data_IF_982248573781
#
_entry.id   IF_982248573781
#
_cell.length_a   1.000
_cell.length_b   1.000
_cell.length_c   1.000
_cell.angle_alpha   90.00
_cell.angle_beta   90.00
_cell.angle_gamma   90.00
#
_symmetry.space_group_name_H-M   'P 1'
#
loop_
_entity.id
_entity.type
_entity.pdbx_description
1 polymer ?
#
# COMPACT_ATOMS: atom_id res chain seq x y z
N UNK A 1 -21.81 -11.41 22.73
CA UNK A 1 -21.16 -12.27 22.10
C UNK A 1 -19.75 -12.91 21.39
N UNK A 2 -19.11 -12.99 22.27
CA UNK A 2 -17.84 -13.39 21.09
C UNK A 2 -17.01 -13.58 22.42
N UNK A 3 -16.97 -14.94 23.16
CA UNK A 3 -16.17 -15.85 24.07
C UNK A 3 -15.64 -16.55 22.78
N UNK A 4 -14.69 -16.85 22.69
CA UNK A 4 -13.53 -17.65 22.19
C UNK A 4 -12.14 -17.86 22.68
N UNK A 5 -11.56 -18.61 22.78
CA UNK A 5 -10.15 -18.68 23.33
C UNK A 5 -9.54 -19.20 22.08
N UNK A 6 -8.98 -17.75 21.30
CA UNK A 6 -8.98 -18.07 20.13
C UNK A 6 -7.12 -18.13 19.25
N UNK A 7 -6.77 -19.32 19.54
CA UNK A 7 -5.81 -19.66 19.44
C UNK A 7 -5.67 -19.67 17.86
N UNK A 8 -4.72 -18.94 16.49
CA UNK A 8 -4.86 -19.06 15.67
C UNK A 8 -3.66 -19.38 15.08
N UNK A 9 -3.19 -19.35 13.63
CA UNK A 9 -2.18 -19.85 13.40
C UNK A 9 -1.08 -18.67 12.80
N UNK A 10 -0.08 -18.67 12.71
CA UNK A 10 0.58 -17.17 12.01
C UNK A 10 0.01 -17.44 10.43
N UNK A 11 -0.90 -18.08 9.34
CA UNK A 11 -1.41 -18.07 8.24
C UNK A 11 -2.37 -17.63 8.33
N UNK A 12 -3.43 -17.83 9.60
CA UNK A 12 -5.00 -17.36 9.49
C UNK A 12 -4.67 -15.46 10.11
N UNK A 13 -3.45 -15.20 10.87
CA UNK A 13 -3.11 -14.01 11.46
C UNK A 13 -2.78 -13.06 9.87
N UNK A 14 -1.88 -13.83 9.45
CA UNK A 14 -1.34 -13.07 8.19
C UNK A 14 -2.52 -12.69 7.10
N UNK A 15 -3.20 -13.59 6.79
CA UNK A 15 -4.52 -13.32 6.01
C UNK A 15 -5.47 -12.70 6.39
N UNK A 16 -5.75 -11.85 7.39
CA UNK A 16 -6.75 -11.62 8.63
C UNK A 16 -6.26 -10.23 8.39
N UNK A 17 -4.87 -10.15 8.07
CA UNK A 17 -3.94 -8.68 8.09
C UNK A 17 -3.62 -8.09 7.03
N UNK A 18 -3.73 -9.07 6.14
CA UNK A 18 -3.33 -8.77 4.70
C UNK A 18 -1.73 -8.72 4.34
N UNK A 19 -1.21 -9.51 5.50
CA UNK A 19 0.34 -9.00 5.47
C UNK A 19 0.80 -10.45 5.36
N UNK A 20 2.61 -10.80 4.77
CA UNK A 20 2.99 -12.01 4.74
C UNK A 20 3.16 -12.95 6.04
N UNK A 21 3.12 -13.94 5.55
CA UNK A 21 3.74 -14.90 7.02
C UNK A 21 5.11 -14.43 7.80
N UNK A 22 5.86 -13.85 6.99
CA UNK A 22 6.80 -13.53 7.44
C UNK A 22 7.26 -12.59 8.68
N UNK A 23 6.10 -11.55 7.55
CA UNK A 23 6.20 -10.25 8.40
C UNK A 23 5.66 -10.40 9.47
N UNK A 24 4.57 -11.37 9.93
CA UNK A 24 3.89 -11.72 11.21
C UNK A 24 4.93 -12.26 12.39
N UNK A 25 6.12 -13.48 11.45
CA UNK A 25 6.85 -13.95 12.63
C UNK A 25 7.88 -12.82 12.81
N UNK A 26 8.48 -12.04 11.60
CA UNK A 26 9.95 -10.97 12.02
C UNK A 26 9.04 -10.01 13.54
N UNK A 27 8.19 -9.75 13.44
CA UNK A 27 7.50 -8.78 14.27
C UNK A 27 7.58 -9.50 15.39
N UNK A 28 7.21 -10.36 15.77
CA UNK A 28 6.58 -11.09 16.71
C UNK A 28 8.55 -11.59 17.72
N UNK A 29 9.47 -12.20 16.58
CA UNK A 29 10.80 -11.75 17.23
C UNK A 29 10.97 -10.65 17.36
N UNK A 30 10.97 -9.10 16.79
CA UNK A 30 11.09 -8.15 17.04
C UNK A 30 10.98 -7.59 18.24
N UNK A 31 9.77 -8.01 18.45
CA UNK A 31 8.94 -7.72 20.35
C UNK A 31 9.09 -8.85 21.41
N UNK A 32 10.24 -9.56 21.03
CA UNK A 32 11.05 -10.35 22.10
C UNK A 32 10.06 -11.30 22.29
N UNK A 33 9.19 -11.77 21.38
CA UNK A 33 8.38 -13.24 21.69
C UNK A 33 9.61 -14.35 21.04
N UNK A 34 9.59 -15.39 21.79
CA UNK A 34 10.50 -16.80 21.36
C UNK A 34 9.10 -17.65 20.98
N UNK A 35 9.28 -17.97 19.50
CA UNK A 35 8.26 -18.28 18.76
C UNK A 35 8.31 -20.31 18.70
N UNK A 36 9.81 -20.56 19.83
CA UNK A 36 9.72 -22.01 20.03
C UNK A 36 8.74 -22.51 20.91
N UNK A 37 8.13 -21.60 21.66
CA UNK A 37 7.41 -21.63 23.02
C UNK A 37 6.38 -22.22 22.32
N UNK A 38 5.97 -21.74 21.31
CA UNK A 38 4.58 -21.63 21.02
C UNK A 38 3.70 -22.52 19.73
N UNK A 39 4.62 -23.71 19.45
CA UNK A 39 5.01 -24.48 18.50
C UNK A 39 3.96 -25.66 19.03
N UNK A 40 2.87 -26.33 18.68
CA UNK A 40 2.20 -27.71 18.73
C UNK A 40 2.13 -28.68 17.25
N UNK A 41 2.72 -29.54 17.51
CA UNK A 41 2.34 -30.29 16.13
C UNK A 41 3.26 -29.86 15.15
N UNK A 42 4.21 -29.29 15.57
CA UNK A 42 5.23 -28.53 14.64
C UNK A 42 4.70 -27.23 13.63
N UNK A 43 3.61 -26.98 14.29
CA UNK A 43 3.15 -25.50 13.56
C UNK A 43 2.90 -24.32 14.95
N UNK A 44 3.45 -22.95 14.59
CA UNK A 44 3.23 -21.95 15.96
C UNK A 44 1.88 -21.61 15.91
N UNK A 45 1.19 -22.20 16.92
CA UNK A 45 0.20 -21.45 17.27
C UNK A 45 -0.08 -20.54 18.61
N UNK A 46 -0.56 -19.06 17.78
CA UNK A 46 -0.30 -18.01 18.49
C UNK A 46 -1.39 -18.08 19.45
N UNK A 47 -1.29 -17.20 20.62
CA UNK A 47 -2.30 -17.16 21.81
C UNK A 47 -2.43 -15.84 22.02
N UNK A 48 -4.00 -15.46 22.22
CA UNK A 48 -4.47 -14.45 22.53
C UNK A 48 -3.64 -12.94 22.60
N UNK A 49 -2.95 -13.24 23.34
CA UNK A 49 -1.84 -12.42 23.87
C UNK A 49 -1.24 -11.57 22.46
N UNK A 50 -0.02 -12.88 21.92
CA UNK A 50 0.60 -12.51 20.65
C UNK A 50 -0.13 -12.29 19.56
N UNK A 51 -1.08 -12.13 19.30
CA UNK A 51 -2.44 -11.92 18.21
C UNK A 51 -2.46 -10.27 18.99
N UNK A 52 -2.47 -10.06 19.99
CA UNK A 52 -3.42 -8.65 20.49
C UNK A 52 -1.73 -7.63 20.02
N UNK A 53 -0.36 -8.52 20.22
CA UNK A 53 0.54 -7.46 20.23
C UNK A 53 0.79 -7.42 18.23
N UNK A 54 0.38 -8.01 17.88
CA UNK A 54 0.22 -8.34 16.23
C UNK A 54 -0.69 -7.28 15.52
N UNK A 55 -1.21 -7.02 16.40
CA UNK A 55 -2.71 -6.50 15.66
C UNK A 55 -2.16 -4.77 16.33
N UNK A 56 -1.88 -4.69 17.25
CA UNK A 56 -1.05 -3.31 17.88
C UNK A 56 -0.84 -2.42 17.43
N UNK A 57 0.75 -3.57 16.66
CA UNK A 57 1.70 -3.11 15.89
C UNK A 57 1.51 -2.47 14.37
N UNK A 58 0.34 -3.51 14.08
CA UNK A 58 -0.29 -3.07 12.64
C UNK A 58 -1.01 -2.24 12.51
N UNK A 59 -1.91 -1.67 14.15
CA UNK A 59 -2.84 -0.70 13.71
C UNK A 59 -2.08 0.57 13.96
N UNK A 60 -0.89 0.70 14.94
CA UNK A 60 -0.16 1.12 15.11
C UNK A 60 0.80 2.37 13.87
N UNK A 61 1.19 1.40 12.79
CA UNK A 61 1.75 1.10 11.58
C UNK A 61 0.82 1.66 11.08
N UNK A 62 -0.48 1.46 10.51
CA UNK A 62 -1.42 2.12 10.13
C UNK A 62 -1.97 3.59 10.07
N UNK A 63 -1.94 3.64 11.18
CA UNK A 63 -2.15 5.20 12.07
C UNK A 63 -0.57 5.92 11.71
N UNK A 64 0.19 5.18 11.73
CA UNK A 64 1.95 5.97 11.12
C UNK A 64 1.57 6.28 9.75
N UNK A 65 1.36 5.87 9.00
CA UNK A 65 1.08 6.37 7.49
C UNK A 65 -0.37 6.91 7.02
N UNK A 66 -1.52 6.98 7.74
CA UNK A 66 -2.77 7.59 7.97
C UNK A 66 -2.64 8.38 9.32
N UNK A 67 -1.93 9.37 9.34
CA UNK A 67 -1.49 10.40 10.50
C UNK A 67 -2.21 10.24 11.74
N UNK A 68 -1.90 9.80 13.13
CA UNK A 68 -2.42 10.12 14.55
C UNK A 68 -4.15 10.16 14.46
N UNK A 69 -4.78 9.11 14.45
CA UNK A 69 -5.91 9.43 15.45
C UNK A 69 -5.61 8.94 17.04
N UNK A 70 -5.41 9.71 17.84
CA UNK A 70 -6.09 9.18 19.11
C UNK A 70 -7.36 8.09 19.73
N UNK A 71 -7.03 6.87 19.76
CA UNK A 71 -7.78 6.04 20.11
C UNK A 71 -8.03 6.63 21.33
N UNK A 72 -8.80 6.99 21.86
CA UNK A 72 -9.59 7.20 22.89
C UNK A 72 -10.59 6.58 23.54
N UNK A 73 -9.80 5.20 24.44
CA UNK A 73 -10.67 4.48 25.14
C UNK A 73 -10.41 4.41 26.50
N UNK A 74 -11.60 5.88 25.87
CA UNK A 74 -11.64 6.48 27.72
C UNK A 74 -13.32 6.93 27.49
N UNK A 75 -14.43 6.83 28.03
CA UNK A 75 -15.70 7.48 27.74
C UNK A 75 -15.70 8.94 28.42
N UNK A 76 -15.69 9.81 27.68
CA UNK A 76 -17.01 10.89 28.12
C UNK A 76 -16.43 12.25 26.80
N UNK A 77 -17.79 12.46 26.55
CA UNK A 77 -17.84 14.13 26.30
C UNK A 77 -16.28 14.60 25.32
N UNK A 78 -15.89 14.45 23.84
CA UNK A 78 -15.41 14.96 23.10
C UNK A 78 -16.27 15.35 22.00
N UNK A 79 -16.19 17.10 21.90
CA UNK A 79 -17.44 16.92 20.55
C UNK A 79 -16.66 16.52 19.65
N UNK A 80 -17.67 15.66 18.81
CA UNK A 80 -18.04 14.87 17.65
C UNK A 80 -18.21 15.62 16.26
N UNK A 81 -18.25 16.75 17.05
CA UNK A 81 -18.33 17.93 15.80
C UNK A 81 -16.62 18.08 15.28
N UNK A 82 -15.63 18.40 16.28
CA UNK A 82 -14.06 18.51 15.88
C UNK A 82 -13.28 17.49 15.13
N UNK A 83 -14.28 15.86 15.37
CA UNK A 83 -13.69 15.14 14.82
C UNK A 83 -14.02 14.56 13.55
N UNK A 84 -15.05 15.43 12.98
CA UNK A 84 -15.92 15.21 11.77
C UNK A 84 -15.17 16.30 11.04
N UNK A 85 -15.33 17.52 11.62
CA UNK A 85 -13.98 18.55 11.04
C UNK A 85 -12.80 17.93 10.29
N UNK A 86 -12.27 17.47 11.21
CA UNK A 86 -11.12 17.10 10.89
C UNK A 86 -10.60 15.84 10.16
N UNK A 87 -11.80 15.14 9.74
CA UNK A 87 -12.33 13.93 9.00
C UNK A 87 -12.61 14.61 7.90
N UNK A 88 -13.43 15.99 7.55
CA UNK A 88 -13.75 16.81 6.20
C UNK A 88 -12.59 17.23 5.18
N UNK A 89 -11.61 17.49 6.78
CA UNK A 89 -10.45 18.61 6.19
C UNK A 89 -9.63 17.73 5.49
N UNK A 90 -9.36 16.41 6.36
CA UNK A 90 -8.28 15.70 5.58
C UNK A 90 -9.04 14.84 4.19
N UNK A 91 -10.49 14.43 4.03
CA UNK A 91 -11.20 14.21 2.98
C UNK A 91 -10.60 15.26 1.78
N UNK A 92 -10.77 16.53 2.40
CA UNK A 92 -10.70 17.66 0.98
C UNK A 92 -9.29 17.83 0.52
N UNK A 93 -8.26 17.36 1.47
CA UNK A 93 -7.02 17.34 0.99
C UNK A 93 -6.60 16.00 0.38
N UNK A 94 -7.26 14.89 0.90
CA UNK A 94 -6.89 13.91 -0.04
C UNK A 94 -7.86 13.93 -1.68
N UNK A 95 -8.71 14.54 -1.87
CA UNK A 95 -9.70 15.30 -2.98
C UNK A 95 -8.57 15.87 -4.18
N UNK A 96 -7.63 16.35 -3.10
CA UNK A 96 -6.97 17.85 -3.68
C UNK A 96 -5.52 16.71 -4.66
N UNK A 97 -5.31 15.79 -3.64
CA UNK A 97 -4.07 14.94 -4.20
C UNK A 97 -4.31 14.41 -5.63
N UNK A 98 -5.21 13.71 -4.92
CA UNK A 98 -6.50 13.16 -5.93
C UNK A 98 -6.34 13.73 -7.73
N UNK A 99 -7.14 14.85 -7.43
CA UNK A 99 -6.80 16.11 -8.82
C UNK A 99 -5.71 16.16 -8.87
N UNK A 100 -4.74 16.34 -8.32
CA UNK A 100 -3.10 16.92 -8.96
C UNK A 100 -2.45 15.46 -9.92
N UNK A 101 -2.43 14.50 -8.84
CA UNK A 101 -2.29 13.00 -9.49
C UNK A 101 -2.92 12.94 -10.98
N UNK A 102 -4.28 12.63 -11.01
CA UNK A 102 -5.15 12.62 -12.18
C UNK A 102 -4.54 13.65 -13.22
N UNK A 103 -4.43 14.88 -12.98
CA UNK A 103 -3.87 16.17 -14.09
C UNK A 103 -2.46 15.12 -14.55
N UNK A 104 -1.35 14.93 -13.71
CA UNK A 104 0.37 14.42 -13.68
C UNK A 104 -0.06 13.69 -14.95
N UNK A 105 -1.02 12.00 -14.56
CA UNK A 105 -1.15 11.09 -15.18
C UNK A 105 -1.46 11.40 -16.63
N UNK A 106 -2.78 12.60 -16.87
CA UNK A 106 -3.21 12.74 -18.05
C UNK A 106 -2.13 13.51 -19.09
N UNK A 107 -1.18 14.88 -18.19
CA UNK A 107 -0.38 14.75 -19.23
C UNK A 107 1.23 13.97 -19.64
N UNK A 108 1.33 13.03 -18.69
CA UNK A 108 1.79 12.07 -19.06
C UNK A 108 1.53 11.12 -20.04
N UNK A 109 0.26 10.92 -20.67
CA UNK A 109 -0.36 10.38 -21.58
C UNK A 109 -0.41 11.26 -22.37
N UNK A 110 -0.69 12.38 -22.61
CA UNK A 110 -0.14 13.13 -23.61
C UNK A 110 1.01 13.72 -24.47
N UNK A 111 2.00 13.31 -23.00
CA UNK A 111 3.59 13.28 -23.81
C UNK A 111 4.23 12.10 -24.39
N UNK A 112 3.34 11.06 -23.55
CA UNK A 112 3.74 9.43 -24.40
C UNK A 112 3.05 9.64 -25.62
N UNK A 113 2.26 10.16 -26.17
CA UNK A 113 1.18 9.98 -27.35
C UNK A 113 2.06 10.67 -28.17
N UNK A 114 2.84 11.61 -28.20
CA UNK A 114 3.79 13.24 -28.58
C UNK A 114 5.09 12.34 -29.01
N UNK A 115 5.66 12.13 -28.18
CA UNK A 115 6.48 11.08 -28.55
C UNK A 115 6.20 10.11 -29.51
N UNK A 116 5.41 8.94 -29.20
CA UNK A 116 5.18 7.79 -30.00
C UNK A 116 4.88 8.48 -31.68
N UNK A 117 4.47 9.59 -31.93
CA UNK A 117 3.79 10.44 -33.08
C UNK A 117 5.17 10.93 -33.81
N UNK A 118 6.01 11.76 -33.31
CA UNK A 118 7.40 11.84 -33.10
C UNK A 118 7.98 10.83 -33.51
N UNK A 119 8.36 9.68 -33.03
CA UNK A 119 8.81 8.14 -33.51
C UNK A 119 8.41 7.81 -34.97
N UNK A 120 7.10 7.84 -35.07
CA UNK A 120 6.58 7.56 -36.17
C UNK A 120 6.81 8.11 -37.64
N UNK A 121 7.17 9.49 -37.09
CA UNK A 121 7.35 10.25 -38.23
C UNK A 121 8.73 10.12 -38.32
N UNK A 122 9.65 10.22 -37.80
CA UNK A 122 11.05 9.70 -37.67
C UNK A 122 11.38 8.14 -38.87
N UNK A 123 10.45 7.23 -38.20
CA UNK A 123 10.90 6.28 -38.85
C UNK A 123 10.01 6.39 -40.60
N UNK A 124 9.26 6.83 -40.48
CA UNK A 124 8.53 6.78 -41.93
C UNK A 124 9.64 7.86 -43.01
N UNK A 125 9.83 9.09 -42.10
CA UNK A 125 11.13 9.70 -42.69
C UNK A 125 12.31 9.24 -42.89
N UNK A 126 12.58 8.50 -42.10
CA UNK A 126 14.39 7.78 -42.51
C UNK A 126 14.03 6.25 -43.73
N UNK A 127 12.62 5.76 -43.79
CA UNK A 127 12.66 5.00 -44.52
C UNK A 127 12.37 5.43 -45.90
N UNK A 128 11.60 7.18 -46.07
CA UNK A 128 11.98 7.82 -47.37
C UNK A 128 13.26 7.58 -47.72
N UNK A 129 13.89 8.60 -46.82
CA UNK A 129 15.85 8.62 -47.10
C UNK A 129 16.61 7.59 -47.70
N UNK A 130 16.24 6.47 -47.10
CA UNK A 130 16.41 5.21 -47.50
C UNK A 130 16.05 4.91 -49.15
N UNK A 131 15.12 5.35 -49.01
CA UNK A 131 14.40 5.15 -50.43
C UNK A 131 15.00 5.85 -51.45
N UNK A 132 15.26 7.17 -51.29
CA UNK A 132 15.23 8.11 -52.17
C UNK A 132 17.40 8.40 -52.37
N UNK A 133 18.07 7.24 -51.15
CA UNK A 133 19.57 7.50 -51.60
C UNK A 133 20.01 6.14 -52.05
N UNK A 134 19.50 5.24 -52.20
CA UNK A 134 19.49 3.48 -52.48
C UNK A 134 20.10 3.54 -53.83
N UNK A 135 19.14 4.56 -54.79
CA UNK A 135 19.43 4.34 -55.89
C UNK A 135 21.25 5.46 -56.45
N UNK A 136 21.81 5.93 -55.28
CA UNK A 136 22.57 6.77 -55.74
C UNK A 136 24.27 5.77 -55.40
N UNK A 137 23.58 4.67 -54.77
CA UNK A 137 24.77 3.81 -54.02
C UNK A 137 24.87 2.78 -54.97
N UNK A 138 24.49 2.67 -55.90
CA UNK A 138 24.33 1.39 -57.25
C UNK A 138 24.86 1.61 -58.93
N UNK A 139 25.87 3.11 -58.55
CA UNK A 139 26.46 3.69 -59.84
C UNK A 139 27.79 3.44 -59.35
#
# INVERSE_FOLDING_TARGET
>A
MTDLSEKMTIKNLADELGVSKNTVRNQLVNSGFDLAQYKENGIIMLDKELIGVVRSIYRSKSDQLTGQLPVNNTGSDFPLEKENEFLRDQLAEKDKHISELTEMIRDQQKLTLLQQQKNDQLLLENQELKNRKWWQFWK
#
